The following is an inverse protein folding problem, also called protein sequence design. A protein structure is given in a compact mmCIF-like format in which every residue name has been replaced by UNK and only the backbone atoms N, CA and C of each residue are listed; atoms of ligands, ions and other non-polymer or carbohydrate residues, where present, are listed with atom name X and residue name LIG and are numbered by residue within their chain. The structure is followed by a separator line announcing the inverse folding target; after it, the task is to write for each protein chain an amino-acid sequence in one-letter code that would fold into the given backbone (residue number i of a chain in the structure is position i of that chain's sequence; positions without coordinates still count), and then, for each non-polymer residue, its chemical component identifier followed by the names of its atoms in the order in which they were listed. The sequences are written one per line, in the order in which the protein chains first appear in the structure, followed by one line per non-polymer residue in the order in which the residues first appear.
data_IF_871416090274
#
_entry.id   IF_871416090274
#
_cell.length_a   1.000
_cell.length_b   1.000
_cell.length_c   1.000
_cell.angle_alpha   90.00
_cell.angle_beta   90.00
_cell.angle_gamma   90.00
#
_symmetry.space_group_name_H-M   'P 1'
#
loop_
_entity.id
_entity.type
_entity.pdbx_description
1 polymer ?
#
# COMPACT_ATOMS: atom_id res chain seq x y z
N UNK A 1 18.03 -48.41 9.31
CA UNK A 1 18.39 -46.89 8.89
C UNK A 1 18.23 -45.96 10.18
N UNK A 2 17.45 -46.29 11.04
CA UNK A 2 17.56 -45.52 12.42
C UNK A 2 18.49 -45.95 13.42
N UNK A 3 19.23 -47.05 12.95
CA UNK A 3 20.35 -47.29 14.12
C UNK A 3 21.34 -46.71 13.65
N UNK A 4 21.67 -47.01 12.33
CA UNK A 4 23.11 -46.66 11.85
C UNK A 4 23.37 -45.03 11.98
N UNK A 5 22.07 -44.03 11.47
CA UNK A 5 22.06 -42.61 11.98
C UNK A 5 22.59 -42.67 13.13
N UNK A 6 22.11 -43.11 14.38
CA UNK A 6 22.18 -42.85 16.11
C UNK A 6 23.88 -43.13 16.14
N UNK A 7 23.94 -44.12 15.81
CA UNK A 7 25.62 -44.25 15.77
C UNK A 7 26.80 -43.70 14.96
N UNK A 8 26.55 -43.13 13.91
CA UNK A 8 26.86 -41.94 13.73
C UNK A 8 26.84 -40.71 13.52
N UNK A 9 25.61 -40.21 14.22
CA UNK A 9 25.05 -39.01 14.44
C UNK A 9 26.02 -38.44 15.68
N UNK A 10 26.22 -37.30 14.85
CA UNK A 10 27.41 -36.23 15.96
C UNK A 10 26.74 -35.33 16.67
N UNK A 11 25.62 -35.14 16.39
CA UNK A 11 24.33 -34.16 16.84
C UNK A 11 23.64 -34.96 17.72
N UNK A 12 23.91 -36.11 18.42
CA UNK A 12 23.14 -36.90 19.55
C UNK A 12 21.83 -37.71 19.13
N UNK A 13 21.89 -37.27 17.53
CA UNK A 13 20.34 -37.99 16.79
C UNK A 13 19.17 -37.66 17.39
N UNK A 14 18.36 -38.42 16.91
CA UNK A 14 16.85 -37.42 16.57
C UNK A 14 15.73 -37.50 18.05
N UNK A 15 16.46 -37.72 19.25
CA UNK A 15 15.75 -38.07 20.27
C UNK A 15 15.92 -37.31 21.76
N UNK A 16 17.29 -36.47 21.17
CA UNK A 16 17.89 -35.65 22.75
C UNK A 16 19.02 -36.11 23.65
N UNK A 17 18.94 -37.52 23.79
CA UNK A 17 19.73 -38.13 24.12
C UNK A 17 21.36 -38.03 24.11
N UNK A 18 22.06 -37.91 24.65
CA UNK A 18 23.63 -36.91 24.31
C UNK A 18 24.31 -38.53 24.07
N UNK A 19 24.53 -38.85 22.48
CA UNK A 19 26.00 -39.55 22.43
C UNK A 19 26.24 -39.89 23.27
N UNK A 20 27.37 -40.38 23.58
CA UNK A 20 28.47 -40.57 24.38
C UNK A 20 29.97 -39.73 23.74
N UNK A 21 29.43 -39.23 22.35
CA UNK A 21 30.44 -38.42 21.35
C UNK A 21 29.69 -37.49 20.98
N UNK A 22 28.71 -37.03 21.42
CA UNK A 22 27.77 -35.57 20.99
C UNK A 22 28.42 -34.39 21.13
N UNK A 23 29.14 -33.98 19.92
CA UNK A 23 29.88 -32.75 19.87
C UNK A 23 28.92 -31.44 20.33
N UNK A 24 29.28 -30.28 20.99
CA UNK A 24 28.31 -28.79 20.93
C UNK A 24 27.60 -28.70 19.95
N UNK A 25 26.48 -28.04 19.77
CA UNK A 25 25.58 -27.68 18.74
C UNK A 25 26.44 -26.82 17.88
N UNK A 26 26.94 -26.31 18.50
CA UNK A 26 27.92 -25.04 17.67
C UNK A 26 28.73 -25.63 16.53
N UNK A 27 29.26 -26.94 17.02
CA UNK A 27 30.68 -27.28 15.71
C UNK A 27 29.57 -27.90 14.58
N UNK A 28 28.38 -28.34 14.27
CA UNK A 28 27.45 -28.69 13.47
C UNK A 28 26.46 -27.60 13.03
N UNK A 29 26.13 -26.60 13.39
CA UNK A 29 25.12 -25.98 13.65
C UNK A 29 24.15 -26.72 12.78
N UNK A 30 23.30 -27.66 13.05
CA UNK A 30 22.36 -28.25 12.31
C UNK A 30 20.87 -28.41 12.65
N UNK A 31 20.30 -28.32 12.02
CA UNK A 31 18.64 -28.23 12.58
C UNK A 31 17.83 -29.07 11.86
N UNK A 32 16.99 -29.73 12.44
CA UNK A 32 16.27 -30.45 11.99
C UNK A 32 14.76 -30.51 12.05
N UNK A 33 13.84 -30.26 10.97
CA UNK A 33 12.76 -29.81 10.73
C UNK A 33 11.93 -31.47 10.99
N UNK A 34 11.13 -30.95 12.14
CA UNK A 34 10.16 -32.09 12.63
C UNK A 34 8.77 -32.76 12.04
N UNK A 35 8.37 -32.34 10.80
CA UNK A 35 7.86 -32.43 9.38
C UNK A 35 8.64 -33.19 8.43
N UNK A 36 7.97 -34.37 8.36
CA UNK A 36 8.50 -34.57 7.00
C UNK A 36 8.14 -33.67 5.73
N UNK A 37 8.15 -33.62 4.52
CA UNK A 37 8.48 -32.75 3.51
C UNK A 37 6.52 -33.70 2.84
N UNK A 38 7.30 -35.27 2.88
CA UNK A 38 5.98 -35.73 2.28
C UNK A 38 5.02 -35.89 3.18
N UNK A 39 4.46 -35.97 4.24
CA UNK A 39 3.67 -35.39 5.21
C UNK A 39 2.51 -33.89 5.08
N UNK A 40 3.45 -32.94 5.02
CA UNK A 40 3.41 -31.70 4.48
C UNK A 40 2.46 -31.62 3.29
N UNK A 41 2.83 -32.33 2.26
CA UNK A 41 2.52 -32.17 0.77
C UNK A 41 1.23 -33.24 0.56
N UNK A 42 1.01 -34.32 1.70
CA UNK A 42 -0.01 -34.99 1.73
C UNK A 42 -1.56 -35.08 0.83
N UNK A 43 -1.80 -33.34 1.35
CA UNK A 43 -3.24 -33.14 0.93
C UNK A 43 -3.04 -32.79 -0.33
N UNK A 44 -1.54 -32.57 -1.21
CA UNK A 44 -1.56 -32.01 -2.58
C UNK A 44 -1.97 -33.11 -3.51
N UNK A 45 -2.88 -32.81 -4.97
CA UNK A 45 -2.67 -33.54 -5.73
C UNK A 45 -1.59 -33.24 -6.70
N UNK A 46 -1.03 -34.60 -7.14
CA UNK A 46 0.26 -34.53 -7.70
C UNK A 46 1.42 -33.50 -7.05
N UNK A 47 1.87 -33.91 -5.56
CA UNK A 47 2.90 -33.02 -5.22
C UNK A 47 4.04 -32.66 -6.06
N UNK A 48 4.22 -33.54 -7.16
CA UNK A 48 5.52 -33.25 -8.27
C UNK A 48 5.34 -32.78 -8.84
N UNK A 49 4.38 -31.73 -9.76
CA UNK A 49 4.06 -31.26 -10.62
C UNK A 49 3.48 -29.97 -10.14
N UNK A 50 2.61 -29.89 -8.56
CA UNK A 50 2.59 -28.69 -8.03
C UNK A 50 3.92 -27.56 -7.02
N UNK A 51 4.54 -26.80 -8.30
CA UNK A 51 6.07 -26.58 -7.79
C UNK A 51 5.87 -25.43 -6.72
N UNK A 52 4.24 -24.58 -6.92
CA UNK A 52 4.16 -23.81 -6.06
C UNK A 52 3.73 -24.05 -4.65
N UNK A 53 3.44 -25.23 -4.41
CA UNK A 53 3.05 -25.51 -2.92
C UNK A 53 4.43 -26.34 -2.60
N UNK A 54 4.92 -26.90 -3.43
CA UNK A 54 6.42 -27.73 -3.11
C UNK A 54 7.24 -26.65 -2.44
N UNK A 55 7.23 -25.57 -2.89
CA UNK A 55 8.66 -24.22 -2.92
C UNK A 55 7.92 -23.73 -1.43
N UNK A 56 6.75 -23.82 -1.47
CA UNK A 56 5.85 -23.17 -0.12
C UNK A 56 6.16 -23.72 1.08
N UNK A 57 6.27 -25.70 0.63
CA UNK A 57 6.95 -26.67 2.04
C UNK A 57 8.01 -26.08 2.17
N UNK A 58 8.69 -26.18 1.60
CA UNK A 58 10.52 -26.22 1.63
C UNK A 58 10.66 -24.77 1.87
N UNK A 59 9.86 -23.25 1.69
CA UNK A 59 10.42 -22.58 2.17
C UNK A 59 9.90 -22.36 3.84
N UNK A 60 8.59 -23.29 4.04
CA UNK A 60 8.20 -23.06 5.75
C UNK A 60 9.55 -23.67 6.58
N UNK A 61 10.01 -25.24 5.87
CA UNK A 61 11.42 -25.78 6.48
C UNK A 61 12.54 -24.66 7.17
N UNK A 62 12.70 -24.15 5.79
CA UNK A 62 14.24 -23.20 6.05
C UNK A 62 14.01 -22.17 7.03
N UNK A 63 12.60 -21.67 6.96
CA UNK A 63 12.13 -20.56 7.86
C UNK A 63 11.90 -21.04 9.02
N UNK A 64 11.72 -22.28 9.53
CA UNK A 64 11.61 -22.93 10.93
C UNK A 64 12.94 -23.30 10.96
N UNK A 65 13.89 -23.87 10.25
CA UNK A 65 15.41 -24.00 10.60
C UNK A 65 16.28 -22.44 10.83
N UNK A 66 15.69 -21.59 10.40
CA UNK A 66 16.51 -20.19 10.72
C UNK A 66 16.06 -19.27 11.95
N UNK A 67 15.14 -19.58 12.17
CA UNK A 67 13.98 -19.46 13.44
C UNK A 67 14.84 -20.01 14.42
N UNK A 68 15.08 -21.24 14.74
CA UNK A 68 15.83 -22.95 15.67
C UNK A 68 17.11 -22.10 15.60
N UNK A 69 17.75 -21.59 14.45
CA UNK A 69 19.21 -22.17 14.57
C UNK A 69 19.69 -20.31 15.45
N UNK A 70 19.02 -19.05 14.78
CA UNK A 70 18.60 -17.67 15.74
C UNK A 70 18.52 -17.91 17.00
N UNK A 71 17.79 -18.67 17.42
CA UNK A 71 18.26 -19.48 18.92
C UNK A 71 18.75 -19.87 19.41
N UNK A 72 19.58 -20.84 18.97
CA UNK A 72 20.62 -21.57 19.22
C UNK A 72 22.10 -21.15 19.22
N UNK A 73 21.97 -19.66 18.26
CA UNK A 73 23.38 -19.03 18.37
C UNK A 73 23.14 -17.95 19.37
N UNK A 74 22.11 -17.62 19.73
CA UNK A 74 21.81 -16.53 21.36
C UNK A 74 21.90 -17.36 22.30
N UNK A 75 21.67 -18.75 22.46
CA UNK A 75 21.99 -19.15 23.59
C UNK A 75 23.38 -19.75 23.60
N UNK A 76 24.15 -19.81 22.67
CA UNK A 76 25.51 -20.02 22.81
C UNK A 76 26.26 -18.63 23.03
N UNK A 77 25.64 -17.39 22.94
CA UNK A 77 26.75 -16.33 22.76
C UNK A 77 26.68 -15.79 21.35
N UNK A 78 26.55 -16.32 20.45
CA UNK A 78 27.16 -15.92 19.07
C UNK A 78 26.49 -15.24 18.25
N UNK A 79 26.76 -14.03 17.73
CA UNK A 79 26.28 -12.79 17.07
C UNK A 79 25.70 -13.37 15.85
N UNK A 80 24.30 -13.70 15.54
CA UNK A 80 23.67 -13.94 14.21
C UNK A 80 23.97 -12.95 12.92
N UNK A 81 23.19 -11.84 13.62
CA UNK A 81 23.11 -10.96 12.67
C UNK A 81 24.08 -10.29 11.91
N UNK A 82 24.04 -10.34 10.33
CA UNK A 82 25.16 -9.40 9.56
C UNK A 82 25.49 -8.05 9.95
N UNK A 83 26.15 -7.69 10.40
CA UNK A 83 26.29 -5.76 10.66
C UNK A 83 26.34 -5.10 9.55
N UNK A 84 25.60 -3.60 9.10
CA UNK A 84 25.63 -3.25 7.81
C UNK A 84 26.92 -2.46 7.64
N UNK A 85 28.10 -2.16 8.46
CA UNK A 85 29.11 -1.63 8.25
C UNK A 85 29.73 -3.25 8.10
N UNK A 86 29.83 -4.25 7.68
CA UNK A 86 30.51 -5.46 7.74
C UNK A 86 30.94 -5.46 6.04
N UNK A 87 31.83 -5.05 5.54
CA UNK A 87 32.07 -5.33 4.18
C UNK A 87 33.14 -6.40 4.06
N UNK A 88 32.49 -7.59 3.59
CA UNK A 88 33.36 -8.69 2.91
C UNK A 88 32.55 -9.29 1.66
N UNK A 89 33.45 -9.68 0.81
CA UNK A 89 33.23 -10.76 -0.25
C UNK A 89 32.21 -11.70 -0.02
N UNK A 90 30.56 -11.44 -0.60
CA UNK A 90 29.85 -12.03 -0.93
C UNK A 90 29.63 -12.98 -2.17
N UNK A 91 28.65 -13.78 -1.76
CA UNK A 91 28.77 -15.09 -3.22
C UNK A 91 28.49 -14.27 -4.69
N UNK A 92 27.45 -13.35 -4.79
CA UNK A 92 27.58 -12.55 -6.06
C UNK A 92 27.85 -11.06 -5.83
N UNK A 93 28.28 -10.95 -6.84
CA UNK A 93 29.17 -9.65 -6.67
C UNK A 93 28.24 -8.49 -7.39
N UNK A 94 28.07 -6.81 -6.37
CA UNK A 94 27.44 -5.96 -6.36
C UNK A 94 26.56 -5.05 -7.62
N UNK A 95 27.90 -5.53 -8.66
CA UNK A 95 27.52 -5.10 -10.18
C UNK A 95 26.11 -6.39 -10.76
N UNK A 96 26.22 -7.59 -10.30
CA UNK A 96 24.98 -8.87 -10.44
C UNK A 96 24.05 -8.30 -9.70
N UNK A 97 24.20 -8.03 -8.87
CA UNK A 97 22.69 -7.34 -7.84
C UNK A 97 22.29 -6.39 -8.60
N UNK A 98 23.07 -5.48 -8.95
CA UNK A 98 22.79 -4.09 -9.69
C UNK A 98 21.79 -4.13 -10.75
N UNK A 99 22.16 -5.38 -11.40
CA UNK A 99 21.21 -6.04 -12.92
C UNK A 99 20.29 -6.40 -12.26
N UNK A 100 20.12 -7.45 -11.29
CA UNK A 100 18.97 -7.84 -10.34
C UNK A 100 18.15 -6.63 -10.33
N UNK A 101 18.42 -5.86 -9.63
CA UNK A 101 17.33 -4.71 -9.13
C UNK A 101 16.63 -4.07 -10.38
N UNK A 102 17.77 -3.74 -11.30
CA UNK A 102 17.28 -3.12 -12.36
C UNK A 102 16.24 -3.54 -13.31
N UNK A 103 16.39 -4.98 -13.27
CA UNK A 103 15.10 -6.19 -13.71
C UNK A 103 13.95 -5.78 -13.37
N UNK A 104 14.70 -5.85 -11.27
CA UNK A 104 12.61 -5.50 -10.67
C UNK A 104 12.13 -4.12 -10.45
N UNK A 105 13.16 -3.31 -10.41
CA UNK A 105 12.28 -1.95 -11.39
C UNK A 105 11.74 -1.70 -12.50
N UNK A 106 12.32 -2.26 -14.04
CA UNK A 106 12.17 -2.44 -14.86
C UNK A 106 10.20 -3.00 -14.87
N UNK A 107 10.57 -4.58 -14.67
CA UNK A 107 8.95 -4.93 -14.71
C UNK A 107 8.15 -4.36 -13.31
N UNK A 108 8.35 -3.62 -12.20
CA UNK A 108 7.61 -2.70 -11.69
C UNK A 108 6.98 -1.75 -12.58
N UNK A 109 7.85 -0.94 -13.33
CA UNK A 109 7.31 -0.17 -13.97
C UNK A 109 6.76 -0.21 -15.27
N UNK A 110 6.54 -1.84 -15.55
CA UNK A 110 5.98 -2.29 -16.92
C UNK A 110 4.47 -2.51 -16.22
N UNK A 111 4.17 -3.21 -15.13
CA UNK A 111 2.89 -3.66 -14.66
C UNK A 111 2.41 -2.01 -14.55
N UNK A 112 3.04 -1.34 -13.74
CA UNK A 112 2.10 0.17 -13.79
C UNK A 112 1.48 1.10 -14.97
N UNK A 113 2.41 0.83 -16.13
CA UNK A 113 2.72 1.60 -17.18
C UNK A 113 1.28 0.37 -17.81
N UNK A 114 1.31 -0.51 -17.58
CA UNK A 114 -0.28 -1.76 -17.99
C UNK A 114 -1.33 -0.83 -17.30
N UNK A 115 -1.16 -0.45 -16.26
CA UNK A 115 -2.03 -0.42 -15.25
C UNK A 115 -2.48 1.17 -15.60
N UNK A 116 -1.77 1.63 -15.95
CA UNK A 116 -2.01 3.43 -16.12
C UNK A 116 -2.49 3.34 -17.58
N UNK A 117 -2.45 2.80 -18.56
CA UNK A 117 -2.60 2.90 -20.03
C UNK A 117 -4.00 2.13 -19.90
N UNK A 118 -4.37 0.89 -19.41
CA UNK A 118 -5.86 0.75 -18.79
C UNK A 118 -6.80 1.70 -18.81
N UNK A 119 -6.15 2.19 -17.12
CA UNK A 119 -7.22 3.11 -17.31
C UNK A 119 -7.11 4.24 -17.40
N UNK A 120 -6.61 4.77 -18.63
CA UNK A 120 -6.57 5.62 -19.53
C UNK A 120 -7.29 5.79 -20.74
N UNK A 121 -7.70 4.43 -21.19
CA UNK A 121 -8.35 3.99 -22.21
C UNK A 121 -10.19 4.10 -21.44
N UNK A 122 -10.29 3.48 -20.24
CA UNK A 122 -11.13 3.96 -19.63
C UNK A 122 -11.89 5.16 -19.52
N UNK A 123 -10.92 5.91 -18.89
CA UNK A 123 -11.57 7.23 -19.01
C UNK A 123 -11.61 7.58 -19.91
N UNK A 124 -10.67 7.43 -21.49
CA UNK A 124 -11.28 8.02 -22.88
C UNK A 124 -12.41 7.11 -22.98
N UNK A 125 -12.56 6.09 -23.19
CA UNK A 125 -14.24 5.63 -23.23
C UNK A 125 -15.31 5.92 -22.34
N UNK A 126 -15.05 6.55 -21.43
CA UNK A 126 -16.11 7.12 -20.44
C UNK A 126 -16.05 8.39 -20.30
N UNK A 127 -15.17 9.49 -20.56
CA UNK A 127 -14.86 10.51 -20.25
C UNK A 127 -16.21 11.43 -21.01
N UNK A 128 -16.80 11.22 -22.35
CA UNK A 128 -18.09 11.59 -22.35
C UNK A 128 -19.02 11.56 -21.92
N UNK A 129 -19.51 10.51 -21.16
CA UNK A 129 -20.73 10.06 -20.53
C UNK A 129 -20.07 10.63 -19.51
N UNK A 130 -19.27 10.66 -18.71
CA UNK A 130 -19.25 11.44 -17.04
C UNK A 130 -19.39 12.47 -17.47
N UNK A 131 -18.88 13.40 -18.30
CA UNK A 131 -18.90 14.90 -18.35
C UNK A 131 -20.26 15.40 -18.83
N UNK A 132 -21.09 14.58 -18.98
CA UNK A 132 -22.46 14.43 -19.49
C UNK A 132 -23.11 14.72 -18.26
N UNK A 133 -23.28 13.61 -17.51
CA UNK A 133 -23.65 13.21 -16.22
C UNK A 133 -23.08 14.12 -14.90
N UNK A 134 -22.15 14.59 -15.19
CA UNK A 134 -21.75 15.30 -14.24
C UNK A 134 -22.42 16.99 -14.15
N UNK A 135 -22.47 17.53 -15.39
CA UNK A 135 -23.64 18.31 -16.03
C UNK A 135 -24.89 18.37 -15.50
N UNK A 136 -25.72 17.38 -15.59
CA UNK A 136 -26.65 16.95 -15.32
C UNK A 136 -26.82 16.81 -13.69
N UNK A 137 -26.01 16.37 -13.14
CA UNK A 137 -26.10 16.84 -11.33
C UNK A 137 -25.78 17.86 -11.28
N UNK A 138 -24.87 18.30 -11.88
CA UNK A 138 -24.68 19.99 -11.94
C UNK A 138 -26.30 21.12 -11.95
N UNK A 139 -26.57 20.41 -12.83
CA UNK A 139 -28.23 21.18 -12.91
C UNK A 139 -28.91 20.53 -12.35
N UNK A 140 -29.27 19.59 -11.71
CA UNK A 140 -29.97 19.02 -10.58
C UNK A 140 -30.03 19.61 -9.34
N UNK A 141 -28.81 19.75 -8.88
CA UNK A 141 -28.13 19.91 -7.78
C UNK A 141 -28.63 21.25 -7.48
N UNK A 142 -28.59 22.67 -8.62
CA UNK A 142 -28.78 23.75 -8.92
C UNK A 142 -30.16 24.01 -8.66
N UNK A 143 -30.92 23.19 -9.61
CA UNK A 143 -32.52 22.99 -9.59
C UNK A 143 -32.98 23.02 -8.20
N UNK A 144 -32.38 22.06 -7.56
CA UNK A 144 -32.51 21.62 -5.84
C UNK A 144 -32.65 22.52 -5.27
N UNK A 145 -31.53 23.37 -4.94
CA UNK A 145 -31.28 24.34 -4.41
C UNK A 145 -32.43 25.69 -4.45
N UNK A 146 -32.54 26.12 -5.91
CA UNK A 146 -33.16 26.72 -6.03
C UNK A 146 -34.56 26.46 -5.60
N UNK A 147 -35.22 25.23 -5.66
CA UNK A 147 -36.36 24.86 -5.34
C UNK A 147 -36.05 25.07 -3.71
N UNK A 148 -35.34 24.90 -2.90
CA UNK A 148 -35.23 25.01 -1.83
C UNK A 148 -35.65 26.48 -0.78
N UNK A 149 -34.53 27.42 -1.34
CA UNK A 149 -34.43 28.67 -1.83
C UNK A 149 -36.05 29.42 -1.64
N UNK A 150 -36.69 28.96 -2.91
CA UNK A 150 -38.14 29.35 -3.33
C UNK A 150 -39.15 29.06 -2.15
N UNK A 151 -38.38 27.65 -1.42
CA UNK A 151 -39.72 27.17 -0.28
C UNK A 151 -39.56 27.87 1.08
N UNK A 152 -38.35 28.35 0.87
CA UNK A 152 -37.80 29.53 2.35
C UNK A 152 -38.39 30.67 1.89
N UNK A 153 -38.49 31.75 1.04
CA UNK A 153 -38.38 32.68 0.76
C UNK A 153 -39.97 32.34 0.24
N UNK A 154 -41.15 31.23 -0.03
CA UNK A 154 -42.70 31.54 0.19
C UNK A 154 -42.63 31.30 1.65
N UNK A 155 -42.03 30.54 2.26
CA UNK A 155 -42.61 30.22 3.99
C UNK A 155 -42.28 31.74 4.81
N UNK A 156 -41.57 32.33 4.26
CA UNK A 156 -41.33 33.77 4.77
C UNK A 156 -42.41 34.85 4.29
N UNK A 157 -43.27 35.14 3.06
CA UNK A 157 -43.90 35.84 2.43
C UNK A 157 -45.25 35.63 2.93
N UNK A 158 -45.63 34.65 3.68
CA UNK A 158 -46.76 34.48 4.62
C UNK A 158 -46.27 34.95 6.27
N UNK A 159 -45.16 35.23 6.73
CA UNK A 159 -44.83 36.10 7.65
C UNK A 159 -44.54 37.72 7.31
N UNK A 160 -45.98 38.35 7.26
CA UNK A 160 -44.97 39.98 7.08
C UNK A 160 -43.78 40.61 6.75
N UNK A 161 -43.29 41.14 5.97
CA UNK A 161 -42.92 42.63 6.51
C UNK A 161 -41.56 42.79 7.38
N UNK A 162 -40.55 42.72 7.03
CA UNK A 162 -39.30 42.46 8.50
C UNK A 162 -38.43 42.12 7.70
N UNK A 163 -37.04 42.89 7.33
CA UNK A 163 -35.65 43.14 7.63
C UNK A 163 -34.99 41.77 6.32
N UNK A 164 -33.79 42.38 5.83
CA UNK A 164 -33.30 41.68 4.56
C UNK A 164 -32.46 40.93 5.08
N UNK A 165 -31.59 41.32 6.60
CA UNK A 165 -30.63 40.53 7.02
C UNK A 165 -30.76 39.52 7.80
N UNK A 166 -32.48 39.33 8.36
CA UNK A 166 -32.41 38.08 9.23
C UNK A 166 -32.46 36.78 7.76
N UNK A 167 -33.00 37.26 7.00
CA UNK A 167 -32.88 36.16 5.83
C UNK A 167 -31.81 35.28 5.30
N UNK A 168 -30.47 36.04 5.47
CA UNK A 168 -28.77 36.07 4.95
C UNK A 168 -28.76 35.30 6.05
N UNK A 169 -28.74 35.29 7.34
CA UNK A 169 -28.02 34.47 8.08
C UNK A 169 -29.15 32.81 8.03
N UNK A 170 -30.09 32.92 8.11
CA UNK A 170 -30.85 31.64 8.01
C UNK A 170 -30.34 31.02 6.65
N UNK A 171 -30.29 31.85 5.66
CA UNK A 171 -29.88 30.93 4.83
C UNK A 171 -28.71 30.55 5.35
N UNK A 172 -27.26 30.93 5.36
CA UNK A 172 -26.18 30.88 5.85
C UNK A 172 -25.81 29.41 6.71
N UNK A 173 -26.79 29.70 7.91
CA UNK A 173 -27.27 28.40 8.51
C UNK A 173 -28.03 27.31 8.38
N UNK A 174 -28.51 27.17 7.14
CA UNK A 174 -29.12 26.38 6.94
C UNK A 174 -28.43 25.55 5.79
N UNK A 175 -27.77 26.20 4.77
CA UNK A 175 -26.90 25.54 4.04
C UNK A 175 -25.13 25.05 4.44
N UNK A 176 -24.89 26.07 6.21
CA UNK A 176 -23.59 25.46 6.47
C UNK A 176 -23.96 24.17 7.80
N UNK A 177 -25.53 24.09 7.92
CA UNK A 177 -25.62 23.02 8.86
C UNK A 177 -25.60 21.66 8.09
N UNK A 178 -25.51 21.26 6.76
CA UNK A 178 -25.49 20.15 6.31
C UNK A 178 -23.74 19.62 6.28
N UNK A 179 -22.77 20.74 6.24
CA UNK A 179 -20.97 20.31 5.69
C UNK A 179 -20.23 20.26 7.10
N UNK A 180 -20.94 20.41 8.63
CA UNK A 180 -19.61 20.92 9.04
C UNK A 180 -19.77 19.85 10.63
N UNK A 181 -19.21 18.54 10.25
CA UNK A 181 -19.32 18.01 12.04
C UNK A 181 -18.36 19.26 12.74
N UNK A 182 -18.83 19.62 13.71
CA UNK A 182 -18.29 20.17 15.19
C UNK A 182 -17.01 19.74 15.13
N UNK A 183 -15.77 20.96 15.35
CA UNK A 183 -14.84 20.87 15.61
C UNK A 183 -15.26 22.30 16.28
N UNK A 184 -14.20 22.77 17.74
CA UNK A 184 -14.70 24.01 18.81
C UNK A 184 -14.10 25.14 18.06
N UNK A 185 -14.66 26.09 18.76
CA UNK A 185 -14.04 27.25 18.27
C UNK A 185 -13.03 28.51 18.90
N UNK A 186 -12.00 28.36 18.08
CA UNK A 186 -10.71 29.56 18.91
C UNK A 186 -10.94 30.53 18.13
N UNK A 187 -10.92 31.77 19.04
CA UNK A 187 -10.87 33.04 19.26
C UNK A 187 -9.41 33.42 18.00
N UNK A 188 -10.38 34.79 17.29
CA UNK A 188 -9.61 35.67 16.78
C UNK A 188 -9.04 35.78 15.40
N UNK A 189 -9.07 37.16 14.87
CA UNK A 189 -8.49 38.14 13.99
C UNK A 189 -8.39 38.12 12.19
N UNK A 190 -9.24 39.35 11.96
CA UNK A 190 -9.51 40.14 11.13
C UNK A 190 -8.36 39.40 10.06
N UNK A 191 -9.06 39.10 8.76
CA UNK A 191 -8.74 38.67 7.27
C UNK A 191 -9.40 39.03 6.45
N UNK A 192 -9.69 39.76 5.65
CA UNK A 192 -10.48 39.99 4.08
C UNK A 192 -9.87 38.79 3.56
N UNK A 193 -10.46 37.68 2.80
CA UNK A 193 -9.72 36.66 2.03
C UNK A 193 -10.74 36.68 0.70
N UNK A 194 -10.31 37.74 -0.51
CA UNK A 194 -11.03 38.08 -1.97
C UNK A 194 -10.81 36.62 -2.44
N UNK A 195 -11.57 36.18 -3.07
CA UNK A 195 -11.18 35.13 -3.81
C UNK A 195 -10.02 35.46 -4.95
N UNK A 196 -9.56 34.71 -4.71
CA UNK A 196 -7.94 34.50 -5.65
C UNK A 196 -8.45 34.39 -7.63
N UNK A 197 -7.93 36.06 -7.76
CA UNK A 197 -8.09 35.88 -9.25
C UNK A 197 -7.41 35.21 -10.01
N UNK A 198 -8.25 34.67 -10.50
CA UNK A 198 -7.13 33.36 -11.67
C UNK A 198 -6.60 34.12 -12.35
N UNK A 199 -4.98 34.12 -12.22
CA UNK A 199 -3.80 34.41 -13.46
C UNK A 199 -4.04 34.52 -14.44
N UNK A 200 -4.20 35.95 -14.90
CA UNK A 200 -4.12 36.67 -16.09
C UNK A 200 -2.96 35.50 -17.28
N UNK A 201 -3.62 34.94 -18.25
CA UNK A 201 -3.25 34.46 -19.76
C UNK A 201 -1.77 35.03 -19.73
N UNK A 202 -1.29 35.99 -19.89
CA UNK A 202 0.08 36.44 -20.30
C UNK A 202 0.72 35.95 -19.32
N UNK A 203 0.38 36.05 -17.83
CA UNK A 203 1.06 35.28 -16.93
C UNK A 203 1.59 33.84 -16.97
N UNK A 204 0.03 32.44 -17.01
CA UNK A 204 0.50 31.55 -17.25
C UNK A 204 1.32 31.32 -18.52
N UNK A 205 1.47 32.18 -20.04
CA UNK A 205 1.90 31.97 -21.13
C UNK A 205 3.76 31.72 -20.96
N UNK A 206 3.62 33.18 -19.85
CA UNK A 206 5.33 33.63 -19.10
C UNK A 206 5.33 31.89 -18.28
N UNK A 207 4.64 31.62 -17.48
CA UNK A 207 5.28 30.03 -16.65
C UNK A 207 5.27 29.17 -17.29
N UNK A 208 4.32 29.08 -18.28
CA UNK A 208 4.48 27.47 -18.33
C UNK A 208 5.15 27.12 -20.23
N UNK A 209 5.21 28.12 -20.93
CA UNK A 209 5.49 28.69 -22.15
C UNK A 209 3.96 28.11 -22.96
N UNK A 210 4.09 28.83 -24.50
CA UNK A 210 2.85 28.36 -25.41
C UNK A 210 3.43 27.17 -25.59
N UNK A 211 2.32 26.19 -25.40
CA UNK A 211 2.33 24.72 -25.90
C UNK A 211 1.75 24.90 -27.37
N UNK A 212 3.28 24.04 -27.66
CA UNK A 212 3.66 24.37 -29.42
C UNK A 212 2.00 23.32 -29.52
N UNK A 213 2.20 23.07 -31.00
CA UNK A 213 2.83 23.63 -31.92
C UNK A 213 1.69 23.74 -33.50
N UNK A 214 1.15 24.91 -34.01
CA UNK A 214 0.23 24.71 -35.02
C UNK A 214 1.02 23.90 -36.30
N UNK A 215 1.29 23.18 -36.79
CA UNK A 215 1.36 22.54 -37.87
C UNK A 215 0.94 23.37 -39.51
N UNK A 216 1.66 24.21 -39.87
CA UNK A 216 1.19 24.15 -41.22
C UNK A 216 1.59 22.89 -42.64
#
# INVERSE_FOLDING_TARGET
MRRIRQDLSIDGGALGQSAPRALPWIEHMTVVYPQRIDAALAGVPDPANDDLKRELAFYKQALDAAIRGRRLCNQAGIPFDRPADFYAEQVKTDEHMERVRQRLLDESAGIKASEEAKRQRELKKFGKKVQVEKQLERQKSKRELNERIKGLKRKHEGALEGDDDDFDVRLETAIDGQERGRGPPSRGGRGQTRPKARMPRSARDAKYGFGGKKKQ
#
